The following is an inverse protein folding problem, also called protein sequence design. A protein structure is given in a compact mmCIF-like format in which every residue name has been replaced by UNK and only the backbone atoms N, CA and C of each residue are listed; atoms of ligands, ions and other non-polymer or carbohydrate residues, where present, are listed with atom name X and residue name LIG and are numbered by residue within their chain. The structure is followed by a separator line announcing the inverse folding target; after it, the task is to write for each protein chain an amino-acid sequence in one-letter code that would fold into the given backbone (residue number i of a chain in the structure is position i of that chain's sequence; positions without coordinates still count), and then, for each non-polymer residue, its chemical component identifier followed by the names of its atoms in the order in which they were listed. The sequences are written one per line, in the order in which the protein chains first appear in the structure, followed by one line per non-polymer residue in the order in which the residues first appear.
data_IF_582083276013
#
_entry.id   IF_582083276013
#
_cell.length_a   1.000
_cell.length_b   1.000
_cell.length_c   1.000
_cell.angle_alpha   90.00
_cell.angle_beta   90.00
_cell.angle_gamma   90.00
#
_symmetry.space_group_name_H-M   'P 1'
#
loop_
_entity.id
_entity.type
_entity.pdbx_description
1 polymer ?
#
# COMPACT_ATOMS: atom_id res chain seq x y z
N UNK A 1 5.64 -2.96 -11.32
CA UNK A 1 5.74 -1.90 -10.38
C UNK A 1 5.34 -0.64 -11.27
N UNK A 2 3.90 0.03 -10.38
CA UNK A 2 3.42 1.57 -10.93
C UNK A 2 4.08 2.98 -10.82
N UNK A 3 4.34 3.17 -11.75
CA UNK A 3 5.00 4.56 -12.16
C UNK A 3 3.97 5.43 -12.29
N UNK A 4 4.16 6.50 -11.39
CA UNK A 4 3.07 8.11 -11.72
C UNK A 4 4.18 8.45 -12.78
N UNK A 5 3.51 9.28 -13.68
CA UNK A 5 4.02 10.50 -14.61
C UNK A 5 3.94 11.15 -13.92
N UNK A 6 4.84 11.73 -13.11
CA UNK A 6 4.86 12.99 -12.44
C UNK A 6 5.12 14.61 -12.97
N UNK A 7 5.65 14.37 -14.43
CA UNK A 7 6.04 15.52 -15.33
C UNK A 7 4.60 16.68 -15.60
N UNK A 8 3.26 15.89 -15.41
CA UNK A 8 2.04 16.70 -15.59
C UNK A 8 1.23 17.04 -14.33
N UNK A 9 1.78 16.46 -13.17
CA UNK A 9 1.01 16.90 -12.06
C UNK A 9 1.29 17.78 -10.64
N UNK A 10 1.43 18.61 -10.77
CA UNK A 10 1.92 19.50 -9.65
C UNK A 10 1.29 19.33 -8.46
N UNK A 11 0.36 18.41 -8.06
CA UNK A 11 -0.26 18.25 -6.63
C UNK A 11 0.44 17.88 -6.05
N UNK A 12 0.81 18.23 -4.51
CA UNK A 12 1.02 17.29 -3.60
C UNK A 12 0.65 16.27 -3.07
N UNK A 13 -0.72 16.00 -3.40
CA UNK A 13 -1.83 14.84 -3.23
C UNK A 13 -1.39 13.60 -4.15
N UNK A 14 -0.40 13.89 -5.47
CA UNK A 14 -0.33 12.61 -6.05
C UNK A 14 1.37 12.59 -5.65
N UNK A 15 2.11 13.36 -5.30
CA UNK A 15 3.26 13.18 -4.75
C UNK A 15 3.71 11.97 -3.33
N UNK A 16 2.49 12.22 -2.92
CA UNK A 16 2.07 11.58 -1.66
C UNK A 16 1.74 10.09 -1.85
N UNK A 17 0.57 9.95 -3.11
CA UNK A 17 0.12 8.65 -3.22
C UNK A 17 1.25 8.06 -3.86
N UNK A 18 2.05 8.62 -4.99
CA UNK A 18 3.63 8.10 -5.44
C UNK A 18 4.71 7.68 -4.48
N UNK A 19 4.45 8.19 -3.15
CA UNK A 19 5.51 8.05 -1.78
C UNK A 19 5.27 6.67 -1.16
N UNK A 20 3.55 6.60 -1.03
CA UNK A 20 2.96 5.53 -0.74
C UNK A 20 3.51 3.79 -1.36
N UNK A 21 3.14 4.37 -2.64
CA UNK A 21 3.23 2.95 -4.25
C UNK A 21 4.82 3.11 -4.30
N UNK A 22 5.69 3.82 -3.49
CA UNK A 22 6.95 3.45 -4.11
C UNK A 22 7.67 2.91 -2.59
N UNK A 23 6.99 2.79 -1.54
CA UNK A 23 6.94 2.36 -0.42
C UNK A 23 6.55 0.56 -0.14
N UNK A 24 5.53 0.66 -1.08
CA UNK A 24 5.19 -0.40 -1.04
C UNK A 24 5.10 -1.49 -2.35
N UNK A 25 6.13 -0.66 -3.02
CA UNK A 25 6.72 -1.71 -4.52
C UNK A 25 8.24 -1.95 -4.20
N UNK A 26 8.77 -1.15 -3.53
CA UNK A 26 10.11 -1.48 -3.11
C UNK A 26 10.56 -1.80 -1.57
N UNK A 27 9.50 -1.98 -1.21
CA UNK A 27 10.26 -2.53 0.43
C UNK A 27 8.83 -3.35 1.04
N UNK A 28 7.39 -3.23 0.67
CA UNK A 28 6.97 -3.99 1.47
C UNK A 28 6.35 -5.36 0.35
N UNK A 29 6.27 -5.70 -1.06
CA UNK A 29 6.57 -6.31 -1.77
C UNK A 29 7.48 -7.65 -1.62
N UNK A 30 8.70 -6.63 -2.15
CA UNK A 30 10.08 -7.54 -1.88
C UNK A 30 10.09 -8.36 -0.75
N UNK A 31 10.03 -7.61 0.51
CA UNK A 31 9.77 -9.01 1.66
C UNK A 31 8.88 -9.50 1.69
N UNK A 32 7.57 -9.26 1.19
CA UNK A 32 6.58 -10.83 1.14
C UNK A 32 6.85 -11.28 0.39
N UNK A 33 7.54 -11.16 -1.14
CA UNK A 33 8.15 -12.09 -1.74
C UNK A 33 9.32 -13.13 -1.46
N UNK A 34 10.25 -12.52 -0.65
CA UNK A 34 11.09 -13.15 0.18
C UNK A 34 11.10 -14.19 0.76
N UNK A 35 9.14 -13.71 1.71
CA UNK A 35 8.76 -14.39 2.65
C UNK A 35 7.94 -15.46 1.90
N UNK A 36 7.61 -15.56 1.01
CA UNK A 36 6.59 -16.71 0.18
C UNK A 36 5.21 -16.36 0.64
N UNK A 37 5.38 -14.72 0.55
CA UNK A 37 4.17 -14.38 1.60
C UNK A 37 3.18 -13.05 0.59
N UNK A 38 2.97 -13.55 -0.52
CA UNK A 38 2.88 -12.20 -1.30
C UNK A 38 1.21 -12.35 -1.64
N UNK A 39 0.64 -11.16 -1.24
CA UNK A 39 -1.07 -11.59 -0.87
C UNK A 39 -1.96 -10.69 -1.63
N UNK A 40 -1.38 -9.99 -2.85
CA UNK A 40 -1.80 -9.36 -3.66
C UNK A 40 -1.17 -9.10 -4.94
N UNK A 41 -1.34 -9.33 -6.32
CA UNK A 41 -1.34 -9.19 -7.30
C UNK A 41 -2.37 -8.23 -6.93
N UNK A 42 -1.79 -7.13 -8.15
CA UNK A 42 -2.50 -6.02 -8.57
C UNK A 42 -3.15 -6.20 -10.18
N UNK A 43 -4.60 -6.23 -9.82
CA UNK A 43 -5.59 -6.29 -11.20
C UNK A 43 -4.70 -5.62 -12.62
N UNK A 44 -3.97 -4.70 -12.27
CA UNK A 44 -3.25 -3.58 -13.58
C UNK A 44 -2.26 -4.21 -14.15
N UNK A 45 -1.48 -5.38 -13.12
CA UNK A 45 0.15 -5.36 -13.64
C UNK A 45 0.27 -7.17 -13.02
N UNK A 46 -0.43 -7.91 -13.26
CA UNK A 46 -0.17 -9.65 -12.75
C UNK A 46 -0.24 -10.44 -13.98
N UNK A 47 0.88 -11.49 -14.18
CA UNK A 47 0.82 -12.43 -15.05
C UNK A 47 0.49 -13.71 -14.60
N UNK A 48 0.03 -14.56 -15.10
CA UNK A 48 -0.68 -15.70 -14.64
C UNK A 48 -0.67 -16.92 -15.51
N UNK A 49 -0.10 -18.35 -15.01
CA UNK A 49 0.20 -19.49 -15.84
C UNK A 49 -1.25 -19.80 -15.78
N UNK A 50 -1.81 -19.71 -17.64
CA UNK A 50 -3.30 -20.55 -17.68
C UNK A 50 -3.62 -21.72 -16.83
N UNK A 51 -2.93 -22.89 -17.10
CA UNK A 51 -3.48 -23.60 -16.26
C UNK A 51 -2.96 -23.56 -14.81
N UNK A 52 -2.61 -22.81 -14.00
CA UNK A 52 -2.70 -22.45 -12.83
C UNK A 52 -3.56 -21.83 -12.51
N UNK A 53 -4.43 -20.69 -13.46
CA UNK A 53 -5.87 -19.76 -13.32
C UNK A 53 -6.92 -20.80 -13.23
N UNK A 54 -6.91 -21.59 -14.47
CA UNK A 54 -7.56 -22.61 -14.29
C UNK A 54 -8.14 -23.98 -13.06
N UNK A 55 -6.97 -23.92 -12.78
CA UNK A 55 -6.75 -24.86 -11.61
C UNK A 55 -7.31 -24.36 -10.58
N UNK A 56 -7.25 -22.98 -10.22
CA UNK A 56 -8.06 -22.39 -8.97
C UNK A 56 -8.92 -21.92 -9.29
N UNK A 57 -10.06 -22.30 -10.34
CA UNK A 57 -11.51 -22.37 -10.53
C UNK A 57 -11.58 -20.36 -11.46
N UNK A 58 -10.37 -19.78 -11.47
CA UNK A 58 -10.58 -18.51 -12.35
C UNK A 58 -11.29 -17.22 -11.44
N UNK A 59 -11.37 -16.11 -11.58
CA UNK A 59 -11.55 -15.15 -10.81
C UNK A 59 -12.93 -14.86 -10.09
N UNK A 60 -13.10 -14.86 -9.01
CA UNK A 60 -14.86 -14.63 -8.58
C UNK A 60 -15.28 -13.09 -8.70
N UNK A 61 -16.80 -13.23 -8.83
CA UNK A 61 -17.78 -12.44 -8.76
C UNK A 61 -17.42 -11.29 -7.08
N UNK A 62 -17.45 -9.80 -7.60
CA UNK A 62 -16.87 -9.94 -5.92
C UNK A 62 -16.12 -8.48 -5.91
N UNK A 63 -15.83 -7.83 -4.77
CA UNK A 63 -14.87 -6.65 -4.57
C UNK A 63 -13.76 -7.40 -4.13
N UNK A 64 -12.07 -7.05 -4.49
CA UNK A 64 -11.31 -7.62 -3.94
C UNK A 64 -11.05 -9.20 -4.89
N UNK A 65 -11.19 -8.99 -5.59
CA UNK A 65 -11.11 -10.58 -6.87
C UNK A 65 -10.01 -10.24 -7.40
N UNK A 66 -8.61 -9.70 -6.91
CA UNK A 66 -7.22 -10.01 -6.71
C UNK A 66 -7.11 -10.31 -5.82
N UNK A 67 -6.85 -9.32 -4.32
CA UNK A 67 -6.74 -10.35 -2.78
C UNK A 67 -6.77 -11.71 -3.15
N UNK A 68 -8.25 -12.08 -3.37
CA UNK A 68 -8.97 -13.45 -3.73
C UNK A 68 -8.07 -14.56 -4.38
N UNK A 69 -8.30 -14.25 -6.23
CA UNK A 69 -7.12 -15.07 -6.41
C UNK A 69 -6.00 -15.05 -5.80
N UNK A 70 -5.31 -14.47 -5.74
CA UNK A 70 -3.51 -14.61 -5.19
C UNK A 70 -4.05 -15.04 -3.75
N UNK A 71 -4.69 -15.34 -2.92
CA UNK A 71 -4.63 -16.38 -1.49
C UNK A 71 -5.04 -17.83 -2.14
N UNK A 72 -5.55 -17.79 -2.86
CA UNK A 72 -6.23 -19.25 -4.03
C UNK A 72 -4.48 -19.33 -4.17
N UNK A 73 -3.80 -19.08 -5.49
CA UNK A 73 -2.68 -19.34 -6.22
C UNK A 73 -1.59 -19.50 -5.61
N UNK A 74 -1.84 -18.81 -4.06
CA UNK A 74 -0.71 -19.24 -2.83
C UNK A 74 -0.78 -20.76 -2.50
N UNK A 75 -2.00 -21.18 -1.85
CA UNK A 75 -2.58 -22.49 -1.49
C UNK A 75 -2.42 -23.51 -2.84
N UNK A 76 -2.30 -22.82 -4.24
CA UNK A 76 -2.11 -23.92 -5.09
C UNK A 76 -0.48 -24.42 -5.42
N UNK A 77 -0.09 -22.70 -5.26
CA UNK A 77 1.35 -22.66 -5.49
C UNK A 77 2.58 -23.57 -3.77
N UNK A 78 1.89 -23.85 -3.14
CA UNK A 78 2.12 -24.22 -1.89
C UNK A 78 2.06 -25.66 -2.36
N UNK A 79 0.65 -26.53 -2.38
CA UNK A 79 0.63 -28.01 -2.71
C UNK A 79 1.64 -28.30 -3.96
N UNK A 80 1.69 -28.26 -4.96
CA UNK A 80 2.64 -27.89 -6.13
C UNK A 80 4.13 -27.80 -6.02
N UNK A 81 4.66 -27.41 -4.90
CA UNK A 81 5.94 -26.36 -4.65
C UNK A 81 6.56 -25.41 -5.23
N UNK A 82 5.36 -24.38 -5.93
CA UNK A 82 5.72 -23.25 -7.09
C UNK A 82 5.71 -22.31 -5.76
N UNK A 83 6.06 -20.74 -6.61
CA UNK A 83 6.29 -20.00 -5.68
C UNK A 83 5.43 -18.54 -6.64
N UNK A 84 5.02 -17.91 -5.93
CA UNK A 84 4.58 -16.42 -6.29
C UNK A 84 5.22 -15.14 -6.40
N UNK A 85 6.54 -14.67 -7.56
CA UNK A 85 7.35 -13.65 -7.59
C UNK A 85 6.64 -12.71 -8.05
N UNK A 86 7.16 -11.37 -7.07
CA UNK A 86 7.38 -10.01 -7.63
C UNK A 86 8.17 -9.60 -8.22
N UNK A 87 8.57 -9.13 -9.42
CA UNK A 87 10.02 -8.52 -9.91
C UNK A 87 9.95 -7.21 -10.62
N UNK A 88 10.95 -5.95 -9.70
CA UNK A 88 10.47 -4.57 -9.62
C UNK A 88 11.11 -4.15 -10.68
N UNK A 89 11.44 -4.80 -11.83
CA UNK A 89 11.74 -4.37 -13.43
C UNK A 89 10.59 -4.56 -13.94
N UNK A 90 9.36 -5.31 -14.27
CA UNK A 90 8.21 -4.98 -14.58
C UNK A 90 7.52 -3.51 -14.20
N UNK A 91 7.09 -2.28 -15.08
CA UNK A 91 6.93 -1.52 -15.08
C UNK A 91 5.52 -1.12 -15.87
N UNK A 92 4.61 -0.02 -14.83
CA UNK A 92 3.24 -0.08 -15.37
C UNK A 92 3.24 1.38 -15.01
N UNK A 93 2.74 2.14 -16.35
CA UNK A 93 1.98 3.74 -15.46
C UNK A 93 0.54 3.30 -15.38
N UNK A 94 0.34 4.46 -14.50
CA UNK A 94 -0.97 4.24 -13.27
C UNK A 94 -1.46 5.82 -13.15
N UNK A 95 -2.79 5.94 -13.73
CA UNK A 95 -3.44 6.99 -12.93
C UNK A 95 -3.49 7.08 -11.60
N UNK A 96 -3.41 8.15 -10.59
CA UNK A 96 -3.89 8.48 -9.43
C UNK A 96 -5.08 9.12 -9.76
N UNK A 97 -5.79 9.20 -8.44
CA UNK A 97 -7.13 10.16 -7.51
C UNK A 97 -6.28 11.94 -7.79
N UNK A 98 -6.59 12.54 -8.05
CA UNK A 98 -6.05 13.89 -8.39
C UNK A 98 -6.94 14.97 -6.81
N UNK A 99 -7.86 14.88 -6.33
CA UNK A 99 -8.13 14.81 -5.24
C UNK A 99 -9.18 13.93 -3.91
N UNK A 100 -8.92 14.20 -3.01
CA UNK A 100 -9.35 13.85 -1.76
C UNK A 100 -10.36 12.90 -1.45
N UNK A 101 -11.43 13.26 -1.96
CA UNK A 101 -13.04 12.68 -2.41
C UNK A 101 -12.56 11.43 -3.16
N UNK A 102 -12.13 11.30 -4.57
CA UNK A 102 -11.72 10.09 -5.13
C UNK A 102 -10.67 9.19 -4.54
N UNK A 103 -9.44 10.06 -4.02
CA UNK A 103 -9.09 9.10 -3.15
C UNK A 103 -9.25 8.46 -1.64
N UNK A 104 -10.16 9.05 -1.08
CA UNK A 104 -11.21 8.41 0.12
C UNK A 104 -11.87 7.53 -0.30
N UNK A 105 -12.91 7.25 -1.33
CA UNK A 105 -13.23 5.94 -2.19
C UNK A 105 -12.75 5.20 -2.47
N UNK A 106 -11.62 5.78 -3.14
CA UNK A 106 -10.85 4.30 -3.34
C UNK A 106 -9.80 3.73 -2.24
N UNK A 107 -9.22 4.07 -0.95
CA UNK A 107 -8.71 3.67 -0.02
C UNK A 107 -10.29 3.07 1.09
N UNK A 108 -11.30 3.76 1.27
CA UNK A 108 -12.34 2.43 1.36
C UNK A 108 -12.67 1.09 0.70
N UNK A 109 -13.03 1.43 -0.83
CA UNK A 109 -12.64 0.64 -1.65
C UNK A 109 -12.10 -0.93 -1.40
N UNK A 110 -10.53 -0.34 -1.24
CA UNK A 110 -9.54 -1.07 -0.81
C UNK A 110 -9.78 -1.67 0.47
N UNK A 111 -10.05 -1.34 1.56
CA UNK A 111 -10.17 -1.79 3.32
C UNK A 111 -11.59 -3.33 2.63
N UNK A 112 -12.91 -2.44 1.95
CA UNK A 112 -13.88 -3.07 1.64
C UNK A 112 -13.46 -4.72 0.70
N UNK A 113 -12.38 -4.38 -0.38
CA UNK A 113 -12.04 -5.89 -1.07
C UNK A 113 -11.24 -6.57 -0.27
N UNK A 114 -10.53 -6.29 0.66
CA UNK A 114 -9.43 -7.09 1.70
C UNK A 114 -10.51 -7.62 2.89
N UNK A 115 -11.65 -6.92 3.05
CA UNK A 115 -12.45 -7.92 4.18
C UNK A 115 -13.01 -8.80 3.54
N UNK A 116 -13.78 -8.69 2.51
CA UNK A 116 -14.56 -9.67 1.66
C UNK A 116 -13.32 -10.88 0.73
N UNK A 117 -12.57 -10.39 0.31
CA UNK A 117 -11.47 -11.74 0.26
C UNK A 117 -10.96 -12.71 1.23
N UNK A 118 -10.67 -11.52 2.62
CA UNK A 118 -10.66 -12.33 4.12
C UNK A 118 -11.60 -13.13 4.05
N UNK A 119 -12.90 -12.88 4.13
CA UNK A 119 -13.97 -13.73 4.47
C UNK A 119 -13.85 -14.55 3.70
N UNK A 120 -14.07 -14.94 2.23
CA UNK A 120 -14.31 -15.91 1.34
C UNK A 120 -13.18 -16.74 1.37
N UNK A 121 -11.92 -16.81 1.74
CA UNK A 121 -11.11 -17.21 2.10
C UNK A 121 -10.67 -17.55 3.79
N UNK A 122 -11.55 -17.47 4.09
CA UNK A 122 -11.43 -17.98 5.81
C UNK A 122 -10.61 -18.60 6.09
N UNK A 123 -11.66 -19.99 5.78
CA UNK A 123 -10.84 -21.06 6.21
C UNK A 123 -9.86 -21.54 5.88
N UNK A 124 -9.21 -21.12 4.77
CA UNK A 124 -7.27 -21.56 4.22
C UNK A 124 -6.52 -20.51 5.37
N UNK A 125 -7.00 -19.48 5.65
CA UNK A 125 -6.28 -18.42 5.85
C UNK A 125 -6.15 -18.92 7.77
N UNK A 126 -7.32 -19.35 8.32
CA UNK A 126 -7.18 -19.69 10.01
C UNK A 126 -6.81 -21.02 9.99
N UNK A 127 -7.00 -21.78 9.21
CA UNK A 127 -6.51 -23.28 9.41
C UNK A 127 -5.03 -23.08 8.81
N UNK A 128 -4.47 -22.72 8.18
CA UNK A 128 -2.98 -22.28 8.17
C UNK A 128 -2.23 -21.21 8.60
N UNK A 129 -2.47 -20.57 9.54
CA UNK A 129 -1.84 -19.65 9.97
C UNK A 129 -0.38 -19.72 10.60
N UNK A 130 -0.13 -20.52 11.00
CA UNK A 130 0.93 -21.22 11.23
C UNK A 130 1.78 -21.98 10.22
N UNK A 131 1.16 -22.66 9.13
CA UNK A 131 1.72 -23.36 8.09
C UNK A 131 2.38 -23.05 6.77
N UNK A 132 1.60 -21.40 6.39
CA UNK A 132 1.81 -21.43 5.26
C UNK A 132 1.81 -19.59 5.37
N UNK A 133 3.20 -18.92 4.71
CA UNK A 133 3.87 -17.57 4.87
C UNK A 133 2.97 -16.74 4.78
N UNK A 134 1.95 -16.85 3.39
CA UNK A 134 0.53 -15.98 2.99
C UNK A 134 -0.34 -16.06 4.52
N UNK A 135 -0.82 -16.79 4.72
CA UNK A 135 -1.87 -16.80 5.97
C UNK A 135 -1.13 -16.05 6.87
N UNK A 136 -0.08 -15.96 7.73
CA UNK A 136 0.80 -15.71 9.06
C UNK A 136 0.81 -14.33 8.51
N UNK A 137 1.42 -13.77 7.58
CA UNK A 137 1.71 -12.29 7.01
C UNK A 137 0.27 -11.29 6.57
N UNK A 138 -0.43 -12.29 6.08
CA UNK A 138 -1.60 -11.38 5.81
C UNK A 138 -2.36 -11.13 7.32
N UNK A 139 -2.91 -12.28 8.36
CA UNK A 139 -3.06 -11.92 9.03
C UNK A 139 -2.54 -11.29 10.34
N UNK A 140 -1.11 -11.50 10.63
CA UNK A 140 -0.22 -10.84 11.32
C UNK A 140 -0.55 -8.98 11.03
N UNK A 141 -0.22 -8.70 9.51
CA UNK A 141 -0.65 -7.36 9.32
C UNK A 141 -2.10 -7.05 9.19
N UNK A 142 -3.04 -7.84 9.22
CA UNK A 142 -4.34 -6.89 9.51
C UNK A 142 -4.40 -7.22 10.75
N UNK A 143 -3.78 -7.53 11.83
CA UNK A 143 -4.24 -7.62 13.22
C UNK A 143 -2.93 -6.24 13.61
N UNK A 144 -1.74 -6.33 13.32
CA UNK A 144 -1.03 -5.03 13.76
C UNK A 144 -0.83 -4.04 13.33
N UNK A 145 -1.11 -3.90 12.10
CA UNK A 145 -0.75 -2.82 10.80
C UNK A 145 -2.30 -1.91 10.89
N UNK A 146 -3.69 -3.17 11.42
CA UNK A 146 -4.61 -2.46 10.59
C UNK A 146 -4.92 -2.20 12.24
N UNK A 147 -5.08 -3.48 12.87
CA UNK A 147 -6.54 -2.76 14.41
C UNK A 147 -5.39 -2.53 15.73
N UNK A 148 -4.59 -2.84 15.97
CA UNK A 148 -3.39 -2.82 17.16
C UNK A 148 -2.57 -1.23 16.80
N UNK A 149 -2.43 -1.17 15.57
CA UNK A 149 -1.69 0.12 15.48
C UNK A 149 -2.70 1.21 15.78
N UNK A 150 -3.87 1.11 15.21
CA UNK A 150 -4.73 2.33 15.72
C UNK A 150 -5.31 2.43 16.95
N UNK A 151 -5.34 1.65 17.38
CA UNK A 151 -5.63 1.64 18.87
C UNK A 151 -4.30 1.99 20.10
N UNK A 152 -3.42 1.36 19.67
CA UNK A 152 -2.14 2.15 20.17
C UNK A 152 -2.23 3.92 20.19
N UNK A 153 -2.20 4.16 18.87
CA UNK A 153 -2.42 5.53 18.05
C UNK A 153 -2.99 6.25 19.20
N UNK A 154 -3.93 5.78 19.33
CA UNK A 154 -5.12 6.43 19.51
C UNK A 154 -5.19 6.63 21.22
N UNK A 155 -4.53 5.74 22.05
CA UNK A 155 -4.53 5.35 23.27
C UNK A 155 -3.31 6.37 23.75
N UNK A 156 -2.01 6.20 22.87
CA UNK A 156 -1.07 7.01 23.19
C UNK A 156 -0.79 8.56 22.88
N UNK A 157 -1.92 8.67 22.04
CA UNK A 157 -2.23 10.73 21.35
C UNK A 157 -3.23 11.02 23.35
N UNK A 158 -4.21 10.32 23.72
CA UNK A 158 -4.57 10.30 24.67
C UNK A 158 -4.13 10.70 26.14
N UNK A 159 -3.22 9.46 25.81
CA UNK A 159 -2.59 9.27 27.22
C UNK A 159 -1.50 10.74 27.05
N UNK A 160 -0.96 11.15 26.15
CA UNK A 160 0.05 12.09 25.98
C UNK A 160 -0.81 13.33 26.42
N UNK A 161 -1.61 13.37 25.35
CA UNK A 161 -2.44 15.01 26.49
C UNK A 161 -3.10 14.88 27.49
N UNK A 162 -3.76 13.87 28.22
CA UNK A 162 -4.11 14.24 29.48
C UNK A 162 -2.57 14.59 30.53
N UNK A 163 -1.44 13.87 30.22
CA UNK A 163 -0.30 13.93 31.29
C UNK A 163 -0.15 15.20 31.23
N UNK A 164 0.37 15.84 29.61
CA UNK A 164 0.25 17.47 29.13
C UNK A 164 -0.51 18.46 30.02
N UNK A 165 -1.67 17.94 29.87
CA UNK A 165 -2.70 18.84 30.44
C UNK A 165 -2.57 18.90 32.29
N UNK A 166 -2.34 17.79 32.82
CA UNK A 166 -1.70 17.54 34.48
C UNK A 166 -0.60 17.84 34.83
N UNK A 167 0.07 18.53 34.14
CA UNK A 167 1.64 19.38 34.19
C UNK A 167 2.13 17.69 33.97
N UNK A 168 2.41 16.91 33.85
CA UNK A 168 3.41 15.22 33.91
C UNK A 168 3.83 15.61 33.34
N UNK A 169 5.72 15.59 32.56
CA UNK A 169 6.11 15.20 31.74
C UNK A 169 6.65 13.71 31.75
N UNK A 170 5.85 13.04 30.45
CA UNK A 170 5.87 11.72 30.24
C UNK A 170 7.66 11.23 29.38
N UNK A 171 8.37 11.28 29.54
CA UNK A 171 9.90 11.22 28.84
C UNK A 171 9.64 9.56 28.48
N UNK A 172 9.97 9.11 28.79
CA UNK A 172 9.73 7.34 27.74
C UNK A 172 8.85 7.63 26.72
N UNK A 173 7.55 8.02 26.60
CA UNK A 173 6.84 8.01 25.99
C UNK A 173 6.87 9.04 24.83
N UNK A 174 7.78 10.07 25.07
CA UNK A 174 8.09 11.15 24.06
C UNK A 174 9.23 10.78 23.17
N UNK A 175 10.00 9.26 24.00
CA UNK A 175 11.25 8.97 23.23
C UNK A 175 10.78 7.87 22.46
N UNK A 176 9.93 6.97 23.04
CA UNK A 176 8.81 5.95 21.86
C UNK A 176 8.51 6.36 20.81
N UNK A 177 7.49 7.19 20.89
CA UNK A 177 6.94 8.32 19.63
C UNK A 177 8.16 8.77 18.76
N UNK A 178 9.01 9.26 19.20
CA UNK A 178 10.05 9.84 18.70
C UNK A 178 10.92 8.78 17.64
N UNK A 179 10.99 7.58 18.24
CA UNK A 179 11.83 6.31 17.89
C UNK A 179 10.59 5.77 16.53
N UNK A 180 9.55 5.89 17.40
CA UNK A 180 8.83 5.84 15.64
C UNK A 180 8.39 6.63 14.28
N UNK A 181 8.89 8.05 14.83
CA UNK A 181 8.51 8.87 13.79
C UNK A 181 9.97 8.65 12.82
N UNK A 182 11.09 8.36 13.77
CA UNK A 182 12.04 8.33 13.18
C UNK A 182 12.40 6.49 12.34
N UNK A 183 12.09 5.98 12.72
CA UNK A 183 12.06 4.55 11.64
C UNK A 183 10.92 4.70 10.38
N UNK A 184 9.94 5.43 10.41
CA UNK A 184 8.92 5.74 9.50
C UNK A 184 9.55 7.02 7.95
N UNK A 185 10.46 7.82 8.90
CA UNK A 185 11.51 8.35 8.10
C UNK A 185 12.42 7.63 7.11
N UNK A 186 13.03 6.97 7.77
CA UNK A 186 14.44 6.12 7.19
C UNK A 186 13.60 4.70 6.76
N UNK A 187 12.34 4.33 6.83
CA UNK A 187 11.49 3.68 6.10
C UNK A 187 11.48 3.99 4.83
N UNK A 188 10.95 5.45 4.46
CA UNK A 188 10.64 6.50 3.70
C UNK A 188 11.58 6.62 2.80
N UNK A 189 12.75 6.86 3.28
CA UNK A 189 14.24 7.07 2.82
C UNK A 189 14.61 5.62 1.76
N UNK A 190 14.77 4.65 2.80
CA UNK A 190 15.55 3.56 1.60
C UNK A 190 14.05 3.38 0.89
N UNK A 191 13.04 3.69 0.95
CA UNK A 191 11.89 3.15 -0.41
C UNK A 191 12.49 3.96 -1.33
N UNK A 192 12.49 5.67 -1.07
CA UNK A 192 13.38 6.29 -2.01
C UNK A 192 14.02 6.16 -2.71
N UNK A 193 15.18 5.40 -1.96
CA UNK A 193 16.92 5.21 -2.27
C UNK A 193 16.70 4.21 -3.52
N UNK A 194 15.78 3.23 -3.29
CA UNK A 194 15.98 1.97 -3.63
C UNK A 194 14.83 2.31 -5.00
N UNK A 195 14.18 2.65 -4.73
CA UNK A 195 13.23 3.54 -5.97
C UNK A 195 14.02 4.18 -7.39
N UNK A 196 14.89 5.30 -6.39
CA UNK A 196 16.24 5.95 -7.52
C UNK A 196 16.96 4.84 -8.36
N UNK A 197 17.56 3.85 -7.12
CA UNK A 197 18.87 2.85 -7.90
C UNK A 197 17.78 1.96 -9.08
N UNK A 198 17.10 1.41 -8.74
CA UNK A 198 16.01 0.68 -9.32
C UNK A 198 15.28 0.65 -10.32
N UNK A 199 14.74 2.25 -10.40
CA UNK A 199 13.54 2.66 -11.30
C UNK A 199 13.97 3.06 -12.52
N UNK A 200 13.03 3.02 -13.95
CA UNK A 200 13.44 3.39 -14.80
C UNK A 200 14.08 5.00 -15.19
N UNK A 201 14.31 5.05 -15.84
CA UNK A 201 15.39 6.54 -16.06
C UNK A 201 14.35 7.63 -16.24
N UNK A 202 13.05 7.03 -17.17
CA UNK A 202 12.16 8.45 -16.72
C UNK A 202 11.34 8.63 -15.39
N UNK A 203 11.70 7.95 -14.91
CA UNK A 203 11.95 8.37 -13.30
C UNK A 203 12.77 9.25 -12.40
N UNK A 204 13.96 8.72 -13.18
CA UNK A 204 15.22 9.61 -12.66
C UNK A 204 15.46 11.14 -13.48
N UNK A 205 15.39 11.58 -14.64
CA UNK A 205 15.77 12.32 -15.29
C UNK A 205 14.43 13.21 -15.91
N UNK A 206 14.93 14.51 -16.23
CA UNK A 206 14.03 15.29 -17.34
C UNK A 206 15.08 15.89 -18.43
N UNK A 207 14.97 15.07 -19.79
CA UNK A 207 15.15 15.34 -20.77
C UNK A 207 15.26 17.00 -21.26
N UNK A 208 16.30 18.01 -21.22
CA UNK A 208 16.15 19.11 -21.26
C UNK A 208 17.23 19.62 -22.19
N UNK A 209 17.10 19.98 -23.63
CA UNK A 209 17.96 20.12 -24.33
C UNK A 209 19.24 20.52 -24.38
N UNK A 210 20.26 20.57 -24.45
CA UNK A 210 21.55 21.62 -25.24
C UNK A 210 22.44 21.94 -23.81
N UNK A 211 22.13 21.43 -22.44
CA UNK A 211 22.91 21.99 -20.74
C UNK A 211 23.36 21.03 -19.90
N UNK A 212 23.33 19.54 -20.53
CA UNK A 212 23.54 18.62 -19.38
C UNK A 212 23.11 18.54 -17.95
N UNK A 213 22.82 19.31 -17.48
CA UNK A 213 22.28 19.84 -15.62
C UNK A 213 21.01 18.63 -15.37
N UNK A 214 21.74 17.21 -15.16
CA UNK A 214 20.54 16.50 -14.89
C UNK A 214 19.99 16.66 -13.44
N UNK A 215 18.89 17.22 -13.17
CA UNK A 215 17.92 17.32 -12.30
C UNK A 215 17.04 16.21 -11.30
N UNK A 216 17.13 15.87 -10.27
CA UNK A 216 16.33 14.80 -9.98
C UNK A 216 15.06 15.34 -9.52
N UNK A 217 14.00 14.57 -10.01
CA UNK A 217 12.36 14.25 -9.95
C UNK A 217 12.17 13.93 -8.49
N UNK A 218 13.09 14.05 -8.05
CA UNK A 218 12.78 13.24 -6.36
C UNK A 218 12.56 13.98 -4.99
N UNK A 219 13.08 15.39 -5.36
CA UNK A 219 12.66 16.73 -4.37
C UNK A 219 10.63 16.74 -4.16
N UNK A 220 9.71 16.00 -4.40
CA UNK A 220 8.87 16.45 -4.22
C UNK A 220 8.05 14.80 -3.28
N UNK A 221 9.00 13.89 -3.35
CA UNK A 221 8.76 12.78 -2.64
C UNK A 221 9.53 12.91 -1.06
N UNK A 222 10.67 13.99 -0.87
CA UNK A 222 11.27 14.31 0.23
C UNK A 222 10.23 14.92 1.18
N UNK A 223 9.78 15.97 0.13
CA UNK A 223 8.38 16.52 0.71
C UNK A 223 7.25 15.69 1.41
N UNK A 224 7.02 15.08 0.75
CA UNK A 224 5.65 14.00 0.84
C UNK A 224 6.02 13.16 2.36
N UNK A 225 7.49 12.88 2.45
CA UNK A 225 7.48 12.36 3.70
C UNK A 225 7.63 13.35 4.92
N UNK A 226 7.48 14.33 4.97
CA UNK A 226 7.01 15.24 6.08
C UNK A 226 5.60 15.57 6.04
N UNK A 227 4.72 15.46 4.95
CA UNK A 227 3.04 15.66 5.22
C UNK A 227 2.70 14.07 5.40
N UNK A 228 3.70 13.23 4.85
CA UNK A 228 2.47 11.62 5.54
C UNK A 228 2.69 11.48 6.97
N UNK A 229 3.86 12.44 7.89
CA UNK A 229 3.66 11.97 9.07
C UNK A 229 2.31 12.96 10.08
N UNK A 230 2.21 13.76 8.99
CA UNK A 230 1.39 15.04 9.74
C UNK A 230 -0.22 14.43 9.57
N UNK A 231 -0.26 14.37 8.05
CA UNK A 231 -1.74 14.26 7.65
C UNK A 231 -2.45 12.76 7.29
N UNK A 232 -1.34 12.00 6.55
CA UNK A 232 -1.47 10.72 5.80
C UNK A 232 -1.90 9.94 6.48
N UNK A 233 -0.81 10.05 7.75
CA UNK A 233 -0.83 8.66 8.89
C UNK A 233 -2.74 8.68 9.46
N UNK A 234 -3.34 10.24 9.64
CA UNK A 234 -4.38 9.54 10.38
C UNK A 234 -5.38 9.66 9.61
N UNK A 235 -5.39 10.09 8.14
CA UNK A 235 -6.17 9.82 7.11
C UNK A 235 -6.42 8.39 7.09
N UNK A 236 -5.22 7.36 6.87
CA UNK A 236 -5.09 5.95 6.44
C UNK A 236 -5.96 5.63 7.79
N UNK A 237 -5.65 5.83 9.25
CA UNK A 237 -7.00 5.46 10.13
C UNK A 237 -8.12 5.43 9.72
N UNK A 238 -8.73 6.93 9.12
CA UNK A 238 -10.19 7.44 9.33
C UNK A 238 -10.73 6.28 8.18
N UNK A 239 -9.94 6.04 7.04
CA UNK A 239 -9.94 5.54 5.91
C UNK A 239 -10.25 4.03 6.29
N UNK A 240 -9.63 3.28 6.96
CA UNK A 240 -9.54 2.10 7.99
C UNK A 240 -10.69 1.62 8.28
N UNK A 241 -10.82 2.64 9.26
CA UNK A 241 -12.36 2.74 10.28
C UNK A 241 -13.05 2.90 9.19
N UNK A 242 -13.74 3.83 7.88
CA UNK A 242 -14.86 4.16 6.92
C UNK A 242 -15.16 2.50 6.27
N UNK A 243 -14.20 2.52 5.71
CA UNK A 243 -13.41 0.55 5.26
C UNK A 243 -14.35 0.31 6.01
N UNK A 244 -14.04 -0.24 7.16
CA UNK A 244 -14.53 -1.72 8.05
C UNK A 244 -15.74 -1.31 8.38
N UNK A 245 -16.58 0.23 8.87
CA UNK A 245 -17.60 0.11 8.72
C UNK A 245 -18.77 -0.04 7.49
N UNK A 246 -18.57 0.79 6.50
CA UNK A 246 -19.25 0.05 5.13
C UNK A 246 -19.28 -0.80 4.75
N UNK A 247 -18.39 -2.10 5.24
CA UNK A 247 -18.25 -3.19 4.74
C UNK A 247 -19.19 -4.23 5.81
N UNK A 248 -19.43 -3.63 6.85
CA UNK A 248 -20.46 -4.24 8.05
C UNK A 248 -21.73 -4.06 7.54
N UNK A 249 -21.76 -2.23 6.80
CA UNK A 249 -23.42 -2.01 6.72
C UNK A 249 -23.16 -2.58 5.03
N UNK A 250 -22.98 -2.97 4.46
CA UNK A 250 -22.65 -3.84 2.57
C UNK A 250 -23.24 -2.87 2.25
N UNK A 251 -22.71 -2.08 2.28
CA UNK A 251 -22.55 -0.71 0.55
C UNK A 251 -21.99 -1.53 -0.10
N UNK A 252 -22.82 -1.90 -1.34
CA UNK A 252 -22.29 -2.91 -2.47
C UNK A 252 -22.11 -1.53 -3.62
N UNK A 253 -22.24 -0.08 -3.38
CA UNK A 253 -21.83 0.73 -4.68
C UNK A 253 -20.80 1.02 -5.21
N UNK A 254 -20.23 0.52 -6.53
CA UNK A 254 -19.24 0.65 -6.99
C UNK A 254 -19.01 2.01 -7.84
N UNK A 255 -18.27 2.69 -6.55
CA UNK A 255 -18.41 4.07 -6.95
C UNK A 255 -17.06 4.26 -7.81
N UNK A 256 -17.24 4.76 -9.48
CA UNK A 256 -15.99 4.30 -10.41
C UNK A 256 -15.24 5.43 -9.78
N UNK A 257 -14.22 6.05 -9.64
CA UNK A 257 -13.11 7.36 -9.83
C UNK A 257 -13.36 7.88 -10.92
N UNK A 258 -14.02 9.58 -11.27
CA UNK A 258 -13.70 10.25 -12.18
C UNK A 258 -12.44 10.03 -12.93
N UNK A 259 -12.55 9.66 -14.18
CA UNK A 259 -11.27 9.72 -15.32
C UNK A 259 -10.60 11.25 -15.34
N UNK A 260 -9.70 11.03 -15.32
CA UNK A 260 -8.62 12.28 -16.15
C UNK A 260 -8.59 12.13 -17.37
N UNK A 261 -9.02 13.50 -18.12
CA UNK A 261 -9.02 13.60 -19.79
C UNK A 261 -7.21 13.84 -19.71
N UNK A 262 -6.50 13.13 -19.02
CA UNK A 262 -4.89 13.45 -19.23
C UNK A 262 -4.44 13.13 -20.26
N UNK A 263 -3.95 13.76 -21.63
CA UNK A 263 -2.70 12.89 -22.76
C UNK A 263 -1.57 12.92 -21.37
N UNK A 264 -0.76 11.82 -21.94
CA UNK A 264 0.40 11.16 -21.74
C UNK A 264 0.96 10.63 -22.99
N UNK A 265 2.14 11.69 -22.83
CA UNK A 265 3.30 11.03 -23.74
C UNK A 265 4.42 10.54 -23.12
N UNK A 266 4.35 8.82 -23.71
CA UNK A 266 4.79 8.22 -23.27
C UNK A 266 6.53 8.52 -24.14
#
# INVERSE_FOLDING_TARGET
MQYFLMDNCKSPLIALQALDYIKGFYVYKPSLTVNNALNIISGAFGVFRKSALIAVGGFRHGLGEDIDITIRLSEYAQLHKKVISYTMNAICYTECPQNWKDLGRQRVRWQMAFWDASKHNRQFLVSNFWHTSVCFFMLADATLSGTFAVMTFLANYLLLSIRVFCGIFPPLLLVSSGLAVLFNIANSLVAIYRAIRRGPDSFRTVNNNARGNKRTKTSPLYFGVCIDLIVFSFLRIAFFIKGTVSYLMKKTSWDKPSRTNNTYTL
#
